data_IF_988619250895
#
_entry.id   IF_988619250895
#
_cell.length_a   1.000
_cell.length_b   1.000
_cell.length_c   1.000
_cell.angle_alpha   90.00
_cell.angle_beta   90.00
_cell.angle_gamma   90.00
#
_symmetry.space_group_name_H-M   'P 1'
#
loop_
_entity.id
_entity.type
_entity.pdbx_description
1 polymer ?
#
# COMPACT_ATOMS: atom_id res chain seq x y z
N UNK A 1 15.45 -12.90 -10.55
CA UNK A 1 16.19 -12.76 -8.81
C UNK A 1 16.79 -11.91 -8.22
N UNK A 2 17.61 -11.19 -9.12
CA UNK A 2 18.34 -10.14 -8.19
C UNK A 2 17.32 -8.49 -7.93
N UNK A 3 16.37 -8.52 -9.33
CA UNK A 3 15.46 -7.49 -9.15
C UNK A 3 14.36 -7.41 -8.38
N UNK A 4 13.88 -8.71 -7.84
CA UNK A 4 13.26 -8.92 -6.78
C UNK A 4 13.78 -8.95 -5.07
N UNK A 5 14.93 -9.32 -5.23
CA UNK A 5 15.54 -9.04 -3.84
C UNK A 5 15.57 -7.48 -3.62
N UNK A 6 16.19 -6.85 -4.40
CA UNK A 6 16.37 -5.37 -4.63
C UNK A 6 14.88 -4.67 -3.94
N UNK A 7 13.95 -5.14 -4.82
CA UNK A 7 12.59 -4.45 -4.60
C UNK A 7 11.94 -4.65 -3.34
N UNK A 8 12.68 -6.13 -2.67
CA UNK A 8 11.81 -6.24 -1.71
C UNK A 8 13.06 -5.75 -0.36
N UNK A 9 13.94 -5.52 0.08
CA UNK A 9 14.99 -4.60 0.51
C UNK A 9 14.41 -3.38 0.40
N UNK A 10 14.50 -2.93 -0.37
CA UNK A 10 13.70 -1.55 -0.94
C UNK A 10 12.21 -1.15 -0.45
N UNK A 11 11.70 -1.79 -0.69
CA UNK A 11 10.55 -2.21 0.66
C UNK A 11 10.40 -2.23 1.77
N UNK A 12 11.28 -3.26 2.21
CA UNK A 12 11.77 -3.30 3.52
C UNK A 12 12.14 -1.72 4.58
N UNK A 13 13.26 -1.13 3.61
CA UNK A 13 14.11 -0.28 3.71
C UNK A 13 13.38 1.04 3.85
N UNK A 14 12.20 1.10 3.08
CA UNK A 14 11.37 2.37 3.27
C UNK A 14 10.38 2.32 3.92
N UNK A 15 9.73 1.21 4.70
CA UNK A 15 8.57 1.00 5.75
C UNK A 15 9.40 1.40 6.92
N UNK A 16 10.38 0.86 7.12
CA UNK A 16 11.35 1.01 8.22
C UNK A 16 11.88 2.43 8.33
N UNK A 17 12.35 3.09 7.19
CA UNK A 17 12.66 4.56 7.62
C UNK A 17 11.39 5.56 7.80
N UNK A 18 9.68 5.32 6.88
CA UNK A 18 9.08 5.89 7.18
C UNK A 18 8.21 5.70 8.71
N UNK A 19 8.38 4.39 9.49
CA UNK A 19 7.49 4.57 10.53
C UNK A 19 8.69 4.43 11.28
N UNK A 20 10.11 4.75 11.36
CA UNK A 20 10.90 5.07 12.40
C UNK A 20 11.59 5.91 12.74
N UNK A 21 11.92 6.78 11.40
CA UNK A 21 12.90 8.22 11.00
C UNK A 21 12.03 9.50 10.38
N UNK A 22 10.88 8.82 9.61
CA UNK A 22 10.60 10.12 9.05
C UNK A 22 8.97 10.50 9.41
N UNK A 23 8.09 10.03 9.69
CA UNK A 23 6.65 10.14 10.22
C UNK A 23 6.81 10.48 11.81
N UNK A 24 7.59 9.81 12.61
CA UNK A 24 7.43 10.40 13.94
C UNK A 24 7.74 12.06 14.02
N UNK A 25 8.54 12.64 13.28
CA UNK A 25 8.65 13.99 13.00
C UNK A 25 8.17 15.15 12.99
N UNK A 26 6.84 14.56 12.46
CA UNK A 26 5.71 15.24 12.07
C UNK A 26 4.19 15.10 13.33
N UNK A 27 4.32 14.33 14.48
CA UNK A 27 3.54 13.82 15.02
C UNK A 27 2.47 13.00 14.95
N UNK A 28 1.96 12.51 16.28
CA UNK A 28 1.60 10.90 16.10
C UNK A 28 0.35 10.76 14.83
N UNK A 29 -0.40 11.86 14.41
CA UNK A 29 -1.62 11.64 13.60
C UNK A 29 -0.54 11.22 12.21
N UNK A 30 0.73 11.65 11.85
CA UNK A 30 1.54 11.07 11.04
C UNK A 30 2.10 9.78 10.66
N UNK A 31 2.55 9.58 11.91
CA UNK A 31 3.27 8.25 12.63
C UNK A 31 2.62 7.43 12.74
N UNK A 32 1.03 7.05 12.50
CA UNK A 32 0.24 6.37 12.83
C UNK A 32 -0.49 6.05 11.35
N UNK A 33 -0.11 6.82 10.46
CA UNK A 33 -1.03 6.96 9.31
C UNK A 33 -2.26 6.20 9.17
N UNK A 34 -3.25 7.71 10.07
CA UNK A 34 -4.78 7.40 10.44
C UNK A 34 -5.19 7.50 9.22
N UNK A 35 -5.09 8.81 8.17
CA UNK A 35 -5.49 8.66 7.09
C UNK A 35 -5.98 7.34 6.03
N UNK A 36 -4.94 6.71 6.17
CA UNK A 36 -4.54 5.30 5.63
C UNK A 36 -5.47 4.50 5.91
N UNK A 37 -5.58 3.94 7.30
CA UNK A 37 -6.10 3.02 7.97
C UNK A 37 -7.50 3.05 8.28
N UNK A 38 -8.28 4.40 8.15
CA UNK A 38 -9.74 3.91 8.36
C UNK A 38 -10.08 3.93 9.75
N UNK A 39 -9.63 4.11 10.71
CA UNK A 39 -9.94 3.95 12.14
C UNK A 39 -10.66 5.25 13.13
N UNK A 40 -9.79 5.68 13.27
CA UNK A 40 -9.75 7.06 14.06
C UNK A 40 -8.39 8.00 14.15
N UNK A 41 -8.75 9.13 14.65
CA UNK A 41 -7.54 10.82 14.72
C UNK A 41 -6.66 9.94 16.25
N UNK A 42 -5.72 10.08 15.89
CA UNK A 42 -5.21 9.52 17.15
C UNK A 42 -4.57 10.79 18.06
N UNK A 43 -4.95 12.07 17.31
CA UNK A 43 -4.71 12.98 18.57
C UNK A 43 -6.16 13.77 18.71
N UNK A 44 -7.06 13.26 18.32
CA UNK A 44 -8.38 13.09 19.01
C UNK A 44 -9.04 12.06 19.51
N UNK A 45 -8.82 10.96 19.41
CA UNK A 45 -9.47 9.68 19.69
C UNK A 45 -10.80 9.20 19.25
N UNK A 46 -11.03 10.25 18.22
CA UNK A 46 -12.65 9.96 17.65
C UNK A 46 -12.48 8.90 16.40
N UNK A 47 -13.50 8.58 16.28
CA UNK A 47 -13.66 7.73 14.63
C UNK A 47 -13.33 8.49 13.41
N UNK A 48 -12.59 8.03 12.28
CA UNK A 48 -12.53 8.46 11.64
C UNK A 48 -13.87 9.22 10.35
N UNK A 49 -14.42 10.40 10.63
CA UNK A 49 -15.46 10.42 9.54
C UNK A 49 -15.30 12.01 8.30
N UNK A 50 -16.01 12.28 7.85
CA UNK A 50 -15.89 13.65 7.12
C UNK A 50 -16.03 14.79 8.31
N UNK A 51 -16.74 14.95 9.49
CA UNK A 51 -16.19 16.22 10.14
C UNK A 51 -15.89 15.92 11.28
N UNK A 52 -15.06 14.62 11.77
CA UNK A 52 -13.77 14.76 12.60
C UNK A 52 -12.77 14.68 11.58
N UNK A 53 -12.71 14.64 10.58
CA UNK A 53 -11.65 15.43 9.34
C UNK A 53 -11.67 16.92 9.00
N UNK A 54 -12.83 17.04 8.51
CA UNK A 54 -13.11 18.67 8.59
C UNK A 54 -12.69 19.36 9.48
N UNK A 55 -12.75 18.89 10.70
CA UNK A 55 -12.31 19.56 12.43
C UNK A 55 -10.94 19.83 12.39
N UNK A 56 -10.29 18.79 12.23
CA UNK A 56 -9.07 18.25 12.01
C UNK A 56 -8.36 19.14 11.40
N UNK A 57 -8.39 19.65 9.94
CA UNK A 57 -8.24 20.39 8.86
C UNK A 57 -8.58 21.91 9.01
N UNK A 58 -9.37 21.85 9.92
CA UNK A 58 -9.47 23.54 10.25
C UNK A 58 -8.86 23.92 11.13
N UNK A 59 -8.08 23.01 12.32
CA UNK A 59 -7.53 23.15 13.11
C UNK A 59 -5.91 23.49 12.86
N UNK A 60 -5.54 25.02 12.73
CA UNK A 60 -4.17 25.36 12.63
C UNK A 60 -2.38 24.79 13.33
N UNK A 61 -3.32 23.98 14.21
CA UNK A 61 -2.27 23.41 15.06
C UNK A 61 -1.83 21.91 14.60
N UNK A 62 -2.42 21.46 13.57
CA UNK A 62 -2.00 20.46 12.71
C UNK A 62 -1.37 21.17 11.55
N UNK A 63 -1.33 21.93 10.83
CA UNK A 63 -0.43 22.37 10.27
C UNK A 63 1.09 21.62 9.73
N UNK A 64 1.95 21.36 10.63
CA UNK A 64 2.67 20.67 10.76
C UNK A 64 2.79 19.44 9.94
N UNK A 65 1.84 19.15 10.86
CA UNK A 65 1.29 17.60 10.58
C UNK A 65 0.95 17.76 8.87
N UNK A 66 -0.05 18.20 8.25
CA UNK A 66 -0.63 18.26 7.42
C UNK A 66 0.95 18.45 6.20
N UNK A 67 1.66 19.16 6.14
CA UNK A 67 2.52 19.50 5.86
C UNK A 67 3.56 18.02 5.67
N UNK A 68 3.73 17.75 6.60
CA UNK A 68 4.64 16.58 6.75
C UNK A 68 3.78 15.49 6.04
N UNK A 69 2.59 15.23 5.93
CA UNK A 69 1.71 13.71 5.17
C UNK A 69 2.09 14.43 3.57
N UNK A 70 1.91 15.52 3.87
CA UNK A 70 1.61 15.89 1.68
C UNK A 70 3.29 15.48 1.60
N UNK A 71 4.30 16.55 2.23
CA UNK A 71 5.34 15.99 2.15
C UNK A 71 6.86 15.95 3.11
N UNK A 72 7.36 14.73 3.40
CA UNK A 72 8.11 13.93 2.28
C UNK A 72 6.87 12.50 2.25
N UNK A 73 6.08 12.48 3.06
CA UNK A 73 5.51 10.98 3.39
C UNK A 73 4.30 10.29 2.09
N UNK A 74 3.43 11.33 1.45
CA UNK A 74 2.99 10.34 0.80
C UNK A 74 3.45 10.90 -0.76
N UNK A 75 4.33 11.90 -1.26
CA UNK A 75 5.41 12.62 -1.87
C UNK A 75 6.85 12.75 -1.44
N UNK A 76 7.53 12.19 -1.61
CA UNK A 76 7.82 10.86 -2.91
C UNK A 76 7.61 9.65 -2.03
N UNK A 77 8.13 9.55 -0.87
CA UNK A 77 8.26 8.02 -0.31
C UNK A 77 6.99 7.04 0.02
N UNK A 78 5.96 7.52 -0.39
CA UNK A 78 4.51 6.29 -0.53
C UNK A 78 4.76 6.39 -2.23
N UNK A 79 5.14 6.81 -3.22
CA UNK A 79 5.33 6.49 -4.54
C UNK A 79 6.53 5.47 -4.23
N UNK A 80 7.43 5.98 -3.86
CA UNK A 80 8.63 5.61 -3.95
C UNK A 80 8.30 3.61 -3.73
N UNK A 81 7.55 3.88 -2.36
CA UNK A 81 6.92 2.52 -1.41
C UNK A 81 5.89 1.51 -2.53
N UNK A 82 5.26 2.26 -3.28
CA UNK A 82 4.19 1.60 -3.71
C UNK A 82 4.52 1.09 -5.34
N UNK A 83 5.84 1.84 -6.15
CA UNK A 83 6.76 1.51 -7.50
C UNK A 83 7.39 -0.20 -6.63
N UNK A 84 8.07 -0.26 -5.09
CA UNK A 84 8.50 -1.36 -4.78
C UNK A 84 8.22 -2.57 -4.67
N UNK A 85 6.76 -2.17 -3.69
CA UNK A 85 6.04 -3.50 -3.05
C UNK A 85 5.05 -3.66 -4.44
N UNK A 86 4.76 -2.96 -5.61
CA UNK A 86 3.63 -3.55 -6.24
C UNK A 86 4.79 -3.90 -7.45
N UNK A 87 5.83 -3.80 -7.76
CA UNK A 87 6.44 -4.48 -8.45
C UNK A 87 7.67 -5.66 -8.04
N UNK A 88 7.77 -5.36 -6.77
CA UNK A 88 7.81 -6.91 -6.29
C UNK A 88 6.58 -7.74 -6.12
N UNK A 89 5.55 -7.38 -5.72
CA UNK A 89 4.14 -8.44 -5.69
C UNK A 89 4.45 -9.18 -7.52
N UNK A 90 4.16 -8.15 -8.18
CA UNK A 90 4.08 -8.36 -9.69
C UNK A 90 5.24 -9.29 -10.15
N UNK A 91 6.39 -9.42 -9.87
CA UNK A 91 7.56 -9.82 -10.65
C UNK A 91 7.88 -11.22 -9.74
N UNK A 92 8.12 -11.25 -8.44
CA UNK A 92 8.02 -12.28 -7.44
C UNK A 92 6.84 -13.05 -7.55
N UNK A 93 5.34 -13.02 -7.99
CA UNK A 93 4.54 -13.72 -8.46
C UNK A 93 4.35 -14.25 -9.71
N UNK A 94 4.60 -13.75 -10.36
CA UNK A 94 5.24 -14.46 -12.20
C UNK A 94 6.23 -14.96 -12.21
N UNK A 95 7.53 -15.26 -10.92
CA UNK A 95 8.66 -16.01 -11.04
C UNK A 95 7.84 -17.47 -10.06
N UNK A 96 6.98 -16.84 -9.21
CA UNK A 96 6.78 -18.49 -8.27
C UNK A 96 6.13 -18.81 -9.56
N UNK A 97 5.30 -18.75 -9.95
CA UNK A 97 3.95 -18.85 -10.91
C UNK A 97 4.54 -19.90 -12.26
N UNK A 98 5.97 -19.26 -12.96
CA UNK A 98 6.20 -19.73 -13.76
C UNK A 98 7.42 -21.50 -13.47
N UNK A 99 7.40 -21.70 -12.09
CA UNK A 99 8.65 -22.48 -11.65
C UNK A 99 7.37 -23.53 -11.52
N UNK A 100 6.02 -23.86 -11.78
CA UNK A 100 4.88 -24.19 -11.08
C UNK A 100 4.32 -25.19 -12.65
N UNK A 101 5.07 -26.05 -13.00
CA UNK A 101 4.87 -26.55 -14.57
C UNK A 101 3.38 -26.80 -14.45
N UNK A 102 2.66 -26.94 -13.80
CA UNK A 102 0.93 -26.97 -13.92
C UNK A 102 0.51 -26.20 -14.23
N UNK A 103 1.01 -24.58 -13.77
CA UNK A 103 0.05 -23.59 -14.35
C UNK A 103 0.90 -22.79 -15.71
N UNK A 104 2.04 -23.24 -16.41
CA UNK A 104 2.54 -23.17 -17.53
C UNK A 104 1.52 -22.83 -18.89
N UNK A 105 0.34 -22.82 -18.57
CA UNK A 105 -0.35 -22.66 -19.86
C UNK A 105 -1.57 -21.33 -18.93
N UNK A 106 -1.42 -20.87 -18.08
CA UNK A 106 -1.75 -19.32 -17.45
C UNK A 106 -1.16 -18.67 -17.55
N UNK A 107 -1.87 -17.39 -18.22
CA UNK A 107 -1.40 -16.45 -18.85
C UNK A 107 -0.48 -15.39 -17.59
N UNK A 108 0.99 -15.36 -17.98
CA UNK A 108 1.41 -14.23 -16.59
C UNK A 108 1.40 -12.81 -16.21
N UNK A 109 0.33 -12.40 -17.34
CA UNK A 109 -0.50 -11.37 -17.04
C UNK A 109 -1.78 -11.15 -15.94
N UNK A 110 -1.93 -12.30 -15.43
CA UNK A 110 -3.36 -12.61 -14.39
C UNK A 110 -2.49 -12.07 -13.29
N UNK A 111 -1.08 -12.68 -12.95
CA UNK A 111 -0.47 -12.38 -11.43
C UNK A 111 -0.17 -10.73 -11.18
N UNK A 112 -0.27 -9.81 -11.92
CA UNK A 112 -0.09 -8.67 -12.26
C UNK A 112 -1.48 -7.89 -12.13
N UNK A 113 -3.06 -7.96 -11.95
CA UNK A 113 -4.53 -7.73 -12.03
C UNK A 113 -4.35 -7.23 -10.42
N UNK A 114 -3.99 -7.73 -9.56
CA UNK A 114 -4.08 -7.78 -8.02
C UNK A 114 -2.79 -6.44 -7.76
N UNK A 115 -1.87 -6.70 -7.87
CA UNK A 115 -0.41 -5.44 -7.64
C UNK A 115 -0.93 -4.23 -8.80
N UNK A 116 -1.01 -4.35 -9.89
CA UNK A 116 -1.93 -3.45 -10.74
C UNK A 116 -2.89 -2.42 -10.37
N UNK A 117 -3.79 -3.04 -9.25
CA UNK A 117 -4.53 -2.45 -8.79
C UNK A 117 -4.96 -1.96 -7.69
N UNK A 118 -3.88 -2.67 -7.19
CA UNK A 118 -3.14 -1.91 -5.69
C UNK A 118 -2.76 -0.46 -6.34
N UNK A 119 -1.98 -0.76 -7.26
CA UNK A 119 -0.76 0.46 -7.73
C UNK A 119 -1.86 1.70 -7.92
N UNK A 120 -2.80 1.12 -9.11
CA UNK A 120 -3.49 2.56 -9.21
C UNK A 120 -4.49 3.19 -8.04
N UNK A 121 -4.95 2.14 -7.37
CA UNK A 121 -6.04 2.54 -6.21
C UNK A 121 -5.29 3.60 -5.25
N UNK A 122 -4.39 3.23 -4.60
CA UNK A 122 -2.71 3.81 -4.00
C UNK A 122 -2.52 5.18 -4.37
N UNK A 123 -2.04 5.17 -5.85
CA UNK A 123 -1.79 6.61 -6.19
C UNK A 123 -2.90 7.60 -6.35
N UNK A 124 -4.11 6.65 -6.82
CA UNK A 124 -5.56 7.57 -6.54
C UNK A 124 -5.59 8.27 -5.86
N UNK A 125 -5.80 7.56 -4.17
CA UNK A 125 -5.64 7.86 -2.88
C UNK A 125 -4.90 9.32 -2.66
N UNK A 126 -3.59 8.60 -2.74
CA UNK A 126 -2.19 9.70 -2.24
C UNK A 126 -3.12 10.83 -3.20
N UNK A 127 -2.90 10.87 -4.29
CA UNK A 127 -3.47 12.15 -5.05
C UNK A 127 -4.61 12.68 -4.50
N UNK A 128 -5.23 12.34 -4.01
CA UNK A 128 -7.08 12.56 -3.40
C UNK A 128 -6.20 13.32 -2.12
N UNK A 129 -6.02 12.51 -1.38
CA UNK A 129 -5.50 12.94 -0.26
C UNK A 129 -4.63 14.53 -0.16
N UNK A 130 -3.35 14.51 -0.58
CA UNK A 130 -2.55 15.59 -0.93
C UNK A 130 -3.25 17.02 -1.55
N UNK A 131 -4.38 16.42 -2.53
CA UNK A 131 -5.02 17.63 -3.06
C UNK A 131 -6.02 17.96 -1.81
N UNK A 132 -6.28 17.37 -1.04
CA UNK A 132 -7.39 18.11 -0.21
C UNK A 132 -6.68 18.66 0.87
N UNK A 133 -5.30 18.29 1.30
CA UNK A 133 -4.76 18.41 2.49
C UNK A 133 -3.21 19.98 2.07
N UNK A 134 -2.73 20.08 0.65
CA UNK A 134 -2.22 21.34 -0.16
C UNK A 134 -2.85 22.04 -0.89
N UNK A 135 -4.55 21.70 -1.82
CA UNK A 135 -4.87 22.59 -2.54
C UNK A 135 -6.46 23.26 -1.94
N UNK A 136 -6.70 22.59 -0.49
CA UNK A 136 -7.10 23.11 0.09
C UNK A 136 -8.86 22.66 -0.24
N UNK A 137 -8.86 21.59 -1.38
CA UNK A 137 -10.29 21.64 -2.33
C UNK A 137 -11.16 21.21 -1.08
N UNK A 138 -12.24 21.69 -1.02
CA UNK A 138 -12.92 21.47 -0.21
C UNK A 138 -13.89 20.15 -0.03
N UNK A 139 -13.55 19.10 1.52
CA UNK A 139 -13.92 17.92 2.19
C UNK A 139 -15.51 18.16 1.74
N UNK A 140 -15.81 17.35 0.89
CA UNK A 140 -17.50 17.40 0.64
C UNK A 140 -17.53 15.52 0.88
N UNK A 141 -19.25 14.84 1.33
CA UNK A 141 -19.19 13.84 1.23
C UNK A 141 -19.34 12.79 0.49
N UNK A 142 -19.05 13.51 -0.65
CA UNK A 142 -18.56 12.93 -1.79
C UNK A 142 -17.08 12.47 -1.92
N UNK A 143 -16.61 13.81 -1.93
CA UNK A 143 -14.87 13.32 -1.88
C UNK A 143 -14.41 12.38 -0.84
N UNK A 144 -14.98 12.26 0.52
CA UNK A 144 -14.59 12.02 1.45
C UNK A 144 -15.07 10.20 1.31
N UNK A 145 -16.19 9.93 0.94
CA UNK A 145 -16.86 8.34 0.03
C UNK A 145 -16.12 8.05 -0.51
N UNK A 146 -14.86 8.59 -1.23
CA UNK A 146 -14.10 8.51 -2.73
C UNK A 146 -12.70 8.13 -2.27
N UNK A 147 -12.63 8.92 -1.49
CA UNK A 147 -11.30 8.52 -0.39
C UNK A 147 -11.06 7.05 0.25
N UNK A 148 -12.54 7.08 1.30
CA UNK A 148 -12.48 6.18 1.89
C UNK A 148 -12.35 4.77 1.24
N UNK A 149 -13.40 4.92 0.21
CA UNK A 149 -13.30 3.73 -0.89
C UNK A 149 -11.82 3.02 -1.73
N UNK A 150 -11.29 4.27 -1.81
CA UNK A 150 -9.96 4.03 -2.43
C UNK A 150 -8.80 3.45 -1.71
N UNK A 151 -8.93 3.80 -0.25
CA UNK A 151 -8.11 3.63 0.54
C UNK A 151 -8.66 1.82 1.17
N UNK A 152 -9.61 1.63 1.03
CA UNK A 152 -10.64 -0.04 1.54
C UNK A 152 -9.94 -0.58 0.02
N UNK A 153 -10.11 -0.12 -0.78
CA UNK A 153 -9.66 -0.95 -2.31
C UNK A 153 -8.50 -1.31 -2.35
N UNK A 154 -7.64 -0.30 -2.33
CA UNK A 154 -5.85 -0.65 -1.53
C UNK A 154 -5.85 -1.51 -0.78
N UNK A 155 -5.96 -1.51 0.58
CA UNK A 155 -5.96 -2.24 1.22
C UNK A 155 -6.38 -3.88 1.17
N UNK A 156 -7.89 -3.87 0.43
CA UNK A 156 -7.84 -5.11 0.12
C UNK A 156 -7.17 -5.95 -1.02
N UNK A 157 -7.03 -4.92 -2.39
CA UNK A 157 -6.11 -5.37 -3.40
C UNK A 157 -4.74 -5.74 -2.86
N UNK A 158 -3.84 -5.10 -2.20
CA UNK A 158 -2.71 -5.40 -2.03
C UNK A 158 -2.48 -6.69 -0.64
N UNK A 159 -3.76 -6.77 0.13
CA UNK A 159 -3.55 -7.92 1.15
C UNK A 159 -4.55 -9.22 0.12
N UNK A 160 -4.57 -9.22 -0.62
CA UNK A 160 -4.81 -9.85 -1.50
C UNK A 160 -3.48 -10.55 -2.60
N UNK A 161 -2.73 -9.70 -2.89
CA UNK A 161 -1.69 -9.45 -3.89
C UNK A 161 -0.51 -10.43 -3.04
N UNK A 162 -0.76 -9.42 -1.69
CA UNK A 162 0.29 -10.35 -0.65
C UNK A 162 0.03 -11.89 -0.12
N UNK A 163 -1.40 -12.10 -0.20
CA UNK A 163 -1.98 -13.69 -0.23
C UNK A 163 -1.41 -14.52 -1.76
N UNK A 164 -1.57 -13.75 -2.80
CA UNK A 164 -0.86 -14.52 -4.09
C UNK A 164 0.22 -15.48 -3.52
N UNK A 165 0.73 -14.05 -3.97
CA UNK A 165 2.57 -14.22 -3.52
C UNK A 165 2.96 -15.24 -2.53
N UNK A 166 2.39 -15.19 -1.08
CA UNK A 166 2.56 -15.97 -0.38
C UNK A 166 1.95 -17.94 -0.75
N UNK A 167 0.64 -17.50 -1.07
CA UNK A 167 0.42 -19.00 -1.47
C UNK A 167 1.15 -19.47 -3.09
N UNK A 168 1.69 -19.06 -3.73
CA UNK A 168 2.40 -19.45 -4.28
C UNK A 168 4.01 -19.80 -4.16
N UNK A 169 4.40 -19.06 -3.18
CA UNK A 169 5.45 -19.30 -2.17
C UNK A 169 5.49 -20.75 -1.51
N UNK A 170 4.01 -21.09 -0.89
CA UNK A 170 4.05 -21.97 0.22
C UNK A 170 3.58 -23.53 -1.35
N UNK A 171 3.11 -23.40 -2.67
CA UNK A 171 3.38 -24.23 -3.59
C UNK A 171 4.26 -24.73 -3.93
N UNK A 172 5.27 -23.55 -4.08
CA UNK A 172 6.44 -24.00 -4.78
C UNK A 172 7.63 -25.02 -3.66
N UNK A 173 7.49 -24.55 -2.30
CA UNK A 173 7.86 -24.68 -1.22
C UNK A 173 7.65 -26.59 -0.98
N UNK A 174 6.40 -26.70 -1.12
CA UNK A 174 5.39 -28.24 -1.06
C UNK A 174 5.80 -28.77 -1.72
N UNK A 175 5.95 -28.68 -2.91
CA UNK A 175 6.72 -29.61 -4.36
C UNK A 175 7.90 -29.26 -4.27
N UNK A 176 8.94 -28.54 -4.02
CA UNK A 176 10.59 -28.55 -3.12
C UNK A 176 10.78 -30.34 -2.20
N UNK A 177 9.87 -30.06 -1.35
CA UNK A 177 9.31 -31.69 -0.35
C UNK A 177 9.08 -32.57 -0.54
N UNK A 178 7.95 -32.69 -1.65
CA UNK A 178 7.22 -33.58 -1.97
C UNK A 178 6.93 -33.68 -3.34
N UNK A 179 8.53 -33.53 -4.30
CA UNK A 179 8.12 -33.99 -5.86
C UNK A 179 7.37 -35.07 -5.85
N UNK A 180 6.07 -34.84 -7.17
CA UNK A 180 5.33 -35.34 -7.93
C UNK A 180 6.41 -36.81 -8.53
N UNK A 181 5.75 -37.90 -8.10
CA UNK A 181 6.02 -38.86 -8.05
C UNK A 181 6.46 -39.20 -9.70
N UNK A 182 7.89 -39.65 -10.50
CA UNK A 182 7.87 -39.88 -11.74
C UNK A 182 6.78 -40.69 -12.10
N UNK A 183 6.21 -40.40 -13.31
CA UNK A 183 4.97 -41.47 -14.03
C UNK A 183 6.11 -42.83 -14.15
N UNK A 184 5.66 -44.00 -13.40
CA UNK A 184 6.21 -45.26 -13.96
C UNK A 184 5.73 -45.78 -14.98
#
# INVERSE_FOLDING_TARGET
>A
MRTILVLFGLTLALTLALKFIVAPRYGEDVAERFLERLKYIPSQTEVLSETTLARWLADSTHAKAIRGYVFPVLFPLDVLFLICLGLFLGLASTSLAERLGFLSAVPTWIWWILPAFYMVADLAEDTGLAATLKLCIPLTPHSFRLLSTLTALKLATVTLAIGQFLFLGALNLLLFFFPPGRPV
#
